data_IF_135411121027
#
_entry.id   IF_135411121027
#
_cell.length_a   1.000
_cell.length_b   1.000
_cell.length_c   1.000
_cell.angle_alpha   90.00
_cell.angle_beta   90.00
_cell.angle_gamma   90.00
#
_symmetry.space_group_name_H-M   'P 1'
#
loop_
_entity.id
_entity.type
_entity.pdbx_description
1 polymer ?
#
# COMPACT_ATOMS: atom_id res chain seq x y z
N UNK A 1 -4.06 -0.48 8.72
CA UNK A 1 -3.55 -1.27 7.64
C UNK A 1 -4.51 -1.03 6.09
N UNK A 2 -3.41 -0.30 5.16
CA UNK A 2 -3.48 -0.74 3.54
C UNK A 2 -3.17 -2.03 2.68
N UNK A 3 -4.18 -1.71 1.66
CA UNK A 3 -3.75 -3.08 0.62
C UNK A 3 -3.56 -2.77 -0.28
N UNK A 4 -2.12 -2.88 -0.83
CA UNK A 4 -1.72 -2.54 -2.27
C UNK A 4 -1.85 -3.64 -2.80
N UNK A 5 -2.56 -3.48 -4.22
CA UNK A 5 -3.03 -4.07 -5.14
C UNK A 5 -2.64 -4.37 -6.74
N UNK A 6 -1.73 -5.26 -7.40
CA UNK A 6 -1.20 -5.36 -8.26
C UNK A 6 -2.03 -5.79 -9.53
N UNK A 7 -2.12 -5.02 -10.93
CA UNK A 7 -3.45 -5.31 -11.30
C UNK A 7 -2.59 -4.79 -13.03
N UNK A 8 -2.68 -5.68 -14.09
CA UNK A 8 -2.19 -4.92 -15.65
C UNK A 8 -0.59 -4.81 -15.21
N UNK A 9 0.44 -5.14 -14.39
CA UNK A 9 1.34 -4.15 -14.35
C UNK A 9 1.41 -2.81 -13.39
N UNK A 10 0.35 -2.15 -13.23
CA UNK A 10 0.06 -1.36 -11.98
C UNK A 10 -0.18 -1.19 -10.51
N UNK A 11 0.51 -0.98 -9.77
CA UNK A 11 0.17 -1.11 -8.60
C UNK A 11 -0.27 0.10 -8.17
N UNK A 12 -1.22 -0.11 -6.97
CA UNK A 12 -2.18 0.88 -6.38
C UNK A 12 -2.23 0.49 -4.79
N UNK A 13 -2.69 1.57 -4.47
CA UNK A 13 -3.67 1.87 -2.67
C UNK A 13 -4.69 1.64 -2.73
N UNK A 14 -5.55 0.30 -2.90
CA UNK A 14 -6.87 0.40 -2.62
C UNK A 14 -7.79 -1.08 -1.71
N UNK A 15 -8.10 -0.73 -1.24
CA UNK A 15 -9.62 -1.85 -0.51
C UNK A 15 -9.85 -2.69 -1.53
N UNK A 16 -10.20 -2.70 -2.46
CA UNK A 16 -11.36 -3.04 -3.64
C UNK A 16 -10.38 -2.91 -4.85
N UNK A 17 -9.82 -3.02 -5.38
CA UNK A 17 -9.01 -2.80 -6.71
C UNK A 17 -8.82 -4.98 -6.92
N UNK A 18 -9.45 -4.99 -8.28
CA UNK A 18 -8.98 -5.91 -9.00
C UNK A 18 -7.11 -7.01 -8.74
N UNK A 19 -6.95 -7.66 -9.03
CA UNK A 19 -5.89 -8.51 -8.72
C UNK A 19 -5.09 -8.92 -7.48
N UNK A 20 -3.78 -9.23 -7.61
CA UNK A 20 -3.23 -9.66 -6.38
C UNK A 20 -3.12 -8.38 -5.11
N UNK A 21 -3.32 -8.75 -3.73
CA UNK A 21 -3.53 -7.79 -2.71
C UNK A 21 -2.35 -8.35 -1.92
N UNK A 22 -1.55 -7.21 -1.44
CA UNK A 22 -0.62 -7.38 -0.22
C UNK A 22 -1.12 -6.18 0.86
N UNK A 23 -1.05 -6.89 1.94
CA UNK A 23 -1.06 -5.78 3.15
C UNK A 23 -0.08 -5.28 3.68
N UNK A 24 0.16 -4.16 4.12
CA UNK A 24 0.86 -3.38 4.44
C UNK A 24 0.85 -2.45 6.18
N UNK A 25 0.93 -3.05 7.31
CA UNK A 25 1.05 -2.02 8.23
C UNK A 25 1.04 -0.88 8.81
N UNK A 26 2.42 -0.87 8.24
CA UNK A 26 2.88 0.64 8.34
C UNK A 26 3.58 0.95 7.02
N UNK A 27 4.37 2.01 6.87
CA UNK A 27 5.42 2.59 6.12
C UNK A 27 6.62 2.00 6.08
N UNK A 28 7.44 1.41 7.11
CA UNK A 28 8.14 0.65 7.54
C UNK A 28 8.26 -0.77 6.98
N UNK A 29 6.87 -0.92 7.27
CA UNK A 29 6.40 -2.62 6.53
C UNK A 29 6.68 -2.35 5.27
N UNK A 30 6.46 -1.26 4.82
CA UNK A 30 6.50 -0.89 2.98
C UNK A 30 8.25 -1.22 2.75
N UNK A 31 8.70 -0.47 3.43
CA UNK A 31 10.80 -0.31 3.07
C UNK A 31 11.38 -1.80 2.94
N UNK A 32 10.36 -2.38 4.46
CA UNK A 32 11.01 -4.05 4.61
C UNK A 32 10.84 -4.66 3.32
N UNK A 33 9.08 -4.90 2.58
CA UNK A 33 8.54 -5.88 1.65
C UNK A 33 9.79 -5.09 0.64
N UNK A 34 9.76 -4.19 0.20
CA UNK A 34 10.59 -3.75 -0.84
C UNK A 34 11.88 -4.65 -0.86
N UNK A 35 12.87 -4.43 0.34
CA UNK A 35 14.24 -4.84 0.51
C UNK A 35 13.65 -6.20 0.67
N UNK A 36 12.86 -7.00 1.10
CA UNK A 36 12.93 -8.29 1.03
C UNK A 36 12.02 -8.99 -0.18
N UNK A 37 12.29 -8.71 -1.39
CA UNK A 37 11.15 -8.96 -2.34
C UNK A 37 9.81 -9.07 -2.01
N UNK A 38 8.73 -8.95 -1.53
CA UNK A 38 8.10 -9.28 -0.65
C UNK A 38 6.66 -9.30 -1.42
N UNK A 39 6.57 -8.11 -2.12
CA UNK A 39 5.51 -7.57 -3.06
C UNK A 39 5.69 -8.92 -4.25
N UNK A 40 6.85 -9.03 -4.50
CA UNK A 40 6.78 -10.72 -5.81
C UNK A 40 6.23 -11.58 -5.70
N UNK A 41 7.09 -12.12 -3.98
CA UNK A 41 6.24 -13.56 -3.73
C UNK A 41 4.60 -13.09 -3.55
N UNK A 42 3.70 -12.34 -3.09
CA UNK A 42 2.61 -11.73 -2.81
C UNK A 42 1.69 -11.72 -4.15
N UNK A 43 2.51 -11.04 -5.14
CA UNK A 43 1.87 -10.77 -6.23
C UNK A 43 2.38 -11.93 -7.52
N UNK A 44 3.05 -12.85 -7.11
CA UNK A 44 3.59 -14.08 -8.01
C UNK A 44 4.02 -13.15 -9.43
N UNK A 45 4.86 -12.15 -9.44
CA UNK A 45 5.11 -11.58 -10.45
C UNK A 45 6.77 -11.16 -10.36
N UNK A 46 7.35 -10.88 -11.07
CA UNK A 46 8.54 -10.02 -11.22
C UNK A 46 8.42 -8.56 -11.53
N UNK A 47 8.39 -7.54 -10.42
CA UNK A 47 8.35 -6.64 -10.17
C UNK A 47 9.42 -5.37 -10.45
N UNK A 48 9.22 -4.38 -11.35
CA UNK A 48 10.02 -3.58 -11.58
C UNK A 48 10.23 -2.34 -10.17
N UNK A 49 11.71 -1.82 -10.63
CA UNK A 49 11.75 -0.76 -9.59
C UNK A 49 10.78 0.39 -9.73
N UNK A 50 10.79 0.56 -10.91
CA UNK A 50 9.64 1.83 -11.37
C UNK A 50 8.48 1.65 -10.78
N UNK A 51 7.70 0.44 -10.87
CA UNK A 51 6.15 0.02 -9.92
C UNK A 51 6.17 0.39 -8.63
N UNK A 52 7.93 -0.12 -7.93
CA UNK A 52 7.62 -0.05 -6.20
C UNK A 52 7.96 1.44 -6.37
N UNK A 53 8.59 2.10 -7.00
CA UNK A 53 8.74 3.66 -5.94
C UNK A 53 7.13 4.70 -6.94
N UNK A 54 6.60 4.18 -7.92
CA UNK A 54 5.46 4.47 -8.31
C UNK A 54 4.65 4.29 -6.68
N UNK A 55 4.57 3.06 -6.30
CA UNK A 55 3.59 2.75 -5.19
C UNK A 55 3.75 3.12 -3.81
N UNK A 56 5.19 3.40 -3.58
CA UNK A 56 6.40 4.31 -2.48
C UNK A 56 5.25 5.33 -2.05
N UNK A 57 5.28 6.78 -3.12
CA UNK A 57 4.43 8.11 -3.23
C UNK A 57 3.25 7.38 -2.47
N UNK A 58 2.50 6.58 -3.43
CA UNK A 58 1.07 6.52 -2.83
C UNK A 58 1.07 5.65 -1.40
N UNK A 59 1.88 4.85 -1.19
CA UNK A 59 1.60 4.41 0.10
C UNK A 59 2.29 5.45 1.30
N UNK A 60 3.01 5.96 1.10
CA UNK A 60 3.25 7.03 1.87
C UNK A 60 2.32 8.32 2.60
N UNK A 61 1.91 8.61 1.46
CA UNK A 61 0.32 9.42 1.29
C UNK A 61 -0.91 8.31 2.27
N UNK A 62 -1.01 7.46 1.70
CA UNK A 62 -2.29 6.56 2.84
C UNK A 62 -1.96 6.43 3.86
N UNK A 63 -0.42 5.98 4.43
CA UNK A 63 -0.52 6.02 6.11
C UNK A 63 -0.34 7.54 6.68
N UNK A 64 0.21 8.70 6.00
CA UNK A 64 0.25 9.73 6.03
C UNK A 64 -1.28 10.60 6.09
N UNK A 65 -1.66 10.38 5.65
CA UNK A 65 -3.17 10.69 5.06
C UNK A 65 -4.39 9.84 5.96
N UNK A 66 -4.21 8.40 6.22
CA UNK A 66 -4.80 8.03 7.36
C UNK A 66 -4.62 8.52 9.18
N UNK A 67 -3.71 9.48 9.21
CA UNK A 67 -3.45 10.41 10.19
C UNK A 67 -4.66 11.53 10.61
N UNK A 68 -4.38 12.34 8.93
CA UNK A 68 -5.32 12.96 9.28
C UNK A 68 -6.91 13.21 9.20
N UNK A 69 -7.23 11.90 8.55
CA UNK A 69 -8.76 11.34 8.41
C UNK A 69 -8.96 10.77 10.09
N UNK A 70 -8.15 10.02 10.45
CA UNK A 70 -8.41 9.43 11.95
C UNK A 70 -8.43 10.73 13.04
N UNK A 71 -7.96 11.41 12.56
CA UNK A 71 -7.73 12.83 13.93
C UNK A 71 -9.30 13.26 13.54
N UNK A 72 -9.90 13.68 12.35
CA UNK A 72 -11.07 14.27 11.89
C UNK A 72 -12.30 13.35 12.77
N UNK A 73 -12.39 12.04 12.82
CA UNK A 73 -13.37 11.18 13.13
C UNK A 73 -13.60 10.68 14.35
N UNK A 74 -12.93 11.32 14.86
CA UNK A 74 -12.55 11.24 17.03
C UNK A 74 -13.37 12.07 17.26
N UNK A 75 -14.58 12.86 16.73
CA UNK A 75 -15.74 13.36 17.33
C UNK A 75 -16.84 13.58 16.49
N UNK A 76 -17.96 12.36 17.04
CA UNK A 76 -19.13 12.30 17.12
C UNK A 76 -19.59 11.13 17.86
N UNK A 77 -20.13 10.98 19.30
CA UNK A 77 -20.87 10.61 19.31
C UNK A 77 -22.31 11.23 19.82
N UNK A 78 -23.39 11.02 19.19
CA UNK A 78 -24.71 12.02 19.51
C UNK A 78 -25.98 10.79 18.96
#
# INVERSE_FOLDING_TARGET
MIRCALSAHVATVSRTAAGRGAWLCSYECFRTAERKKAFERAWKASISAAIVRDLDEKVRFAFEGVIINMEQFSSTKG
#
